data_IF_075310592650
#
_entry.id   IF_075310592650
#
_cell.length_a   1.000
_cell.length_b   1.000
_cell.length_c   1.000
_cell.angle_alpha   90.00
_cell.angle_beta   90.00
_cell.angle_gamma   90.00
#
_symmetry.space_group_name_H-M   'P 1'
#
loop_
_entity.id
_entity.type
_entity.pdbx_description
1 polymer ?
#
# COMPACT_ATOMS: atom_id res chain seq x y z
N UNK A 1 40.92 -18.36 6.71
CA UNK A 1 39.28 -18.48 6.27
C UNK A 1 38.26 -17.69 6.93
N UNK A 2 38.01 -16.96 6.32
CA UNK A 2 37.33 -15.70 6.80
C UNK A 2 35.72 -16.42 7.13
N UNK A 3 34.97 -16.36 8.40
CA UNK A 3 33.79 -16.73 8.33
C UNK A 3 32.71 -15.97 7.28
N UNK A 4 32.13 -16.32 6.53
CA UNK A 4 30.70 -15.04 6.07
C UNK A 4 30.07 -14.98 6.88
N UNK A 5 29.78 -13.92 7.29
CA UNK A 5 28.66 -13.66 8.23
C UNK A 5 27.02 -13.50 7.39
N UNK A 6 26.51 -14.28 8.21
CA UNK A 6 25.09 -14.69 7.81
C UNK A 6 24.89 -12.79 6.66
N UNK A 7 23.77 -12.95 5.75
CA UNK A 7 23.46 -11.55 5.35
C UNK A 7 22.32 -10.54 6.13
N UNK A 8 22.83 -10.75 7.40
CA UNK A 8 21.33 -10.12 8.57
C UNK A 8 22.20 -9.33 9.03
N UNK A 9 23.43 -8.98 9.22
CA UNK A 9 23.71 -7.76 10.28
C UNK A 9 23.66 -6.48 9.88
N UNK A 10 23.60 -6.32 8.62
CA UNK A 10 23.81 -4.72 8.29
C UNK A 10 22.57 -4.14 8.40
N UNK A 11 21.35 -4.71 8.50
CA UNK A 11 20.26 -3.30 8.64
C UNK A 11 19.67 -3.48 10.01
N UNK A 12 20.08 -3.75 10.78
CA UNK A 12 19.75 -3.51 12.50
C UNK A 12 18.14 -3.15 12.99
N UNK A 13 17.02 -3.32 11.97
CA UNK A 13 15.85 -2.82 12.27
C UNK A 13 15.46 -4.43 13.35
N UNK A 14 14.82 -4.18 13.88
CA UNK A 14 14.22 -4.98 15.30
C UNK A 14 12.69 -4.46 15.34
N UNK A 15 11.98 -6.27 15.68
CA UNK A 15 10.78 -6.26 15.60
C UNK A 15 10.10 -4.67 16.46
N UNK A 16 8.94 -3.92 16.23
CA UNK A 16 8.41 -3.27 17.86
C UNK A 16 8.13 -4.18 18.69
N UNK A 17 8.29 -3.91 19.80
CA UNK A 17 8.06 -4.53 20.99
C UNK A 17 6.22 -4.75 21.10
N UNK A 18 6.16 -5.91 21.39
CA UNK A 18 4.69 -6.52 21.38
C UNK A 18 4.10 -5.39 22.79
N UNK A 19 2.74 -5.06 22.92
CA UNK A 19 1.66 -4.93 23.68
C UNK A 19 0.60 -5.16 24.01
N UNK A 20 0.24 -5.89 24.94
CA UNK A 20 -0.68 -6.96 25.28
C UNK A 20 -2.46 -6.15 24.99
N UNK A 21 -2.19 -4.64 25.22
CA UNK A 21 -3.28 -3.73 25.19
C UNK A 21 -3.55 -3.99 23.72
N UNK A 22 -2.83 -4.33 22.61
CA UNK A 22 -3.59 -4.08 21.43
C UNK A 22 -3.18 -5.28 20.63
N UNK A 23 -4.41 -5.80 20.30
CA UNK A 23 -4.08 -6.68 18.69
C UNK A 23 -4.05 -6.53 17.97
N UNK A 24 -3.10 -5.36 17.56
CA UNK A 24 -2.51 -5.42 16.46
C UNK A 24 -1.81 -3.91 16.33
N UNK A 25 -0.71 -4.01 15.95
CA UNK A 25 0.54 -3.21 16.38
C UNK A 25 0.68 -2.15 14.91
N UNK A 26 1.14 -1.07 14.94
CA UNK A 26 1.44 -0.55 13.88
C UNK A 26 3.07 -1.25 13.20
N UNK A 27 3.03 -1.08 11.85
CA UNK A 27 3.91 -2.02 11.26
C UNK A 27 3.86 -3.58 11.26
N UNK A 28 2.36 -4.24 12.14
CA UNK A 28 1.96 -5.45 11.67
C UNK A 28 1.58 -5.72 9.60
N UNK A 29 2.07 -6.31 8.73
CA UNK A 29 1.72 -6.68 8.18
C UNK A 29 0.37 -8.15 7.78
N UNK A 30 -0.40 -7.56 6.91
CA UNK A 30 -1.87 -8.21 7.02
C UNK A 30 -2.50 -8.70 5.61
N UNK A 31 -3.06 -9.65 5.35
CA UNK A 31 -3.42 -9.84 4.12
C UNK A 31 -5.10 -9.19 4.05
N UNK A 32 -5.15 -8.72 3.13
CA UNK A 32 -5.97 -7.66 3.04
C UNK A 32 -6.69 -8.18 1.00
N UNK A 33 -8.47 -7.98 0.80
CA UNK A 33 -9.27 -7.91 -0.47
C UNK A 33 -9.03 -6.51 -0.81
N UNK A 34 -8.18 -6.03 -0.44
CA UNK A 34 -8.22 -4.70 -1.16
C UNK A 34 -7.49 -4.01 -2.50
N UNK A 35 -8.26 -3.36 -3.34
CA UNK A 35 -7.67 -2.51 -4.62
C UNK A 35 -6.59 -1.33 -4.50
N UNK A 36 -5.63 -1.65 -5.00
CA UNK A 36 -4.51 -0.64 -5.29
C UNK A 36 -5.10 0.58 -6.01
N UNK A 37 -6.31 1.08 -6.62
CA UNK A 37 -7.01 2.17 -7.20
C UNK A 37 -7.49 2.71 -5.85
N UNK A 38 -7.78 1.82 -4.90
CA UNK A 38 -8.29 2.75 -3.14
C UNK A 38 -7.35 3.40 -3.07
N UNK A 39 -6.54 3.39 -3.14
CA UNK A 39 -5.16 4.17 -2.74
C UNK A 39 -5.03 4.96 -3.22
N UNK A 40 -5.14 4.78 -4.46
CA UNK A 40 -4.97 5.80 -5.55
C UNK A 40 -6.27 7.01 -6.02
N UNK A 41 -7.56 6.38 -5.84
CA UNK A 41 -8.69 7.59 -5.69
C UNK A 41 -8.31 7.91 -4.21
N UNK A 42 -7.72 7.88 -3.48
CA UNK A 42 -7.68 8.79 -1.68
C UNK A 42 -6.72 9.63 -2.68
N UNK A 43 -5.71 9.45 -2.92
CA UNK A 43 -4.87 10.32 -3.73
C UNK A 43 -5.44 11.44 -4.36
N UNK A 44 -6.54 11.27 -5.55
CA UNK A 44 -6.98 12.07 -5.93
C UNK A 44 -8.05 12.87 -5.82
N UNK A 45 -8.73 12.05 -4.48
CA UNK A 45 -9.83 12.71 -3.77
C UNK A 45 -9.21 13.99 -2.63
N UNK A 46 -8.12 13.84 -2.72
CA UNK A 46 -7.46 14.73 -1.57
C UNK A 46 -6.55 15.84 -2.34
N UNK A 47 -6.61 16.05 -4.04
CA UNK A 47 -5.76 16.46 -4.51
C UNK A 47 -6.42 18.08 -5.11
N UNK A 48 -7.25 18.47 -4.45
CA UNK A 48 -8.44 19.90 -4.85
C UNK A 48 -8.21 19.92 -6.10
N UNK A 49 -8.79 18.87 -6.61
CA UNK A 49 -9.66 19.04 -8.39
C UNK A 49 -10.26 20.16 -8.81
N UNK A 50 -10.02 21.11 -9.61
CA UNK A 50 -11.44 22.24 -10.03
C UNK A 50 -12.09 21.72 -11.24
N UNK A 51 -11.60 20.98 -12.03
CA UNK A 51 -12.41 20.13 -13.10
C UNK A 51 -13.80 19.14 -12.44
N UNK A 52 -15.09 19.81 -11.80
CA UNK A 52 -16.01 19.20 -11.07
C UNK A 52 -16.74 18.10 -12.14
N UNK A 53 -16.59 17.95 -13.55
CA UNK A 53 -16.42 16.83 -13.91
C UNK A 53 -15.36 15.48 -13.79
N UNK A 54 -14.12 15.72 -13.96
CA UNK A 54 -13.21 15.37 -13.35
C UNK A 54 -13.24 14.23 -12.59
N UNK A 55 -13.64 15.56 -11.46
CA UNK A 55 -13.53 15.27 -10.29
C UNK A 55 -14.90 14.13 -10.06
N UNK A 56 -16.01 14.68 -10.55
CA UNK A 56 -17.42 13.38 -10.04
C UNK A 56 -17.18 12.08 -10.83
N UNK A 57 -16.34 12.32 -12.21
CA UNK A 57 -15.48 10.91 -12.67
C UNK A 57 -14.94 10.18 -11.89
N UNK A 58 -14.13 10.70 -10.91
CA UNK A 58 -12.91 9.87 -9.92
C UNK A 58 -13.74 9.57 -8.97
N UNK A 59 -14.54 10.21 -8.58
CA UNK A 59 -15.41 10.33 -7.12
C UNK A 59 -16.37 8.79 -7.90
N UNK A 60 -17.12 9.03 -8.24
CA UNK A 60 -17.63 7.38 -8.86
C UNK A 60 -17.03 6.22 -9.49
N UNK A 61 -15.68 6.74 -10.40
CA UNK A 61 -14.94 5.75 -9.82
C UNK A 61 -14.44 4.54 -8.26
N UNK A 62 -14.19 5.62 -7.66
CA UNK A 62 -14.02 4.72 -6.25
C UNK A 62 -15.05 4.32 -6.00
N UNK A 63 -16.75 5.38 -5.86
CA UNK A 63 -17.77 4.69 -4.97
C UNK A 63 -17.63 3.11 -5.49
N UNK A 64 -18.10 2.90 -7.11
CA UNK A 64 -18.04 1.44 -7.91
C UNK A 64 -16.99 0.42 -6.80
N UNK A 65 -15.85 1.09 -6.53
CA UNK A 65 -14.85 0.06 -6.25
C UNK A 65 -15.00 -0.25 -4.59
N UNK A 66 -15.41 1.16 -3.98
CA UNK A 66 -15.97 0.78 -2.68
C UNK A 66 -17.27 -0.27 -2.51
N UNK A 67 -18.33 -0.18 -3.33
CA UNK A 67 -19.64 -1.14 -3.41
C UNK A 67 -19.36 -2.36 -3.23
N UNK A 68 -17.87 -3.12 -4.40
CA UNK A 68 -18.33 -4.50 -4.67
C UNK A 68 -18.09 -5.05 -3.11
N UNK A 69 -18.70 -5.95 -2.74
CA UNK A 69 -18.30 -7.11 -1.64
C UNK A 69 -17.03 -7.42 -1.77
N UNK A 70 -16.12 -7.43 -2.88
CA UNK A 70 -14.63 -7.69 -3.18
C UNK A 70 -14.31 -6.42 -4.05
N UNK A 71 -13.16 -5.75 -3.38
CA UNK A 71 -12.83 -4.40 -4.38
C UNK A 71 -11.59 -4.90 -5.60
N UNK A 72 -11.39 -6.17 -4.86
CA UNK A 72 -10.63 -7.22 -6.46
C UNK A 72 -10.63 -8.40 -5.84
N UNK A 73 -9.96 -9.20 -6.73
CA UNK A 73 -9.93 -10.68 -6.63
C UNK A 73 -8.85 -10.72 -6.08
N UNK A 74 -7.48 -10.03 -5.75
CA UNK A 74 -6.33 -10.33 -5.35
C UNK A 74 -6.51 -10.19 -3.98
N UNK A 75 -6.06 -10.69 -3.07
CA UNK A 75 -5.40 -11.18 -1.77
C UNK A 75 -4.16 -10.62 -1.90
N UNK A 76 -3.30 -9.46 -1.15
CA UNK A 76 -2.17 -8.79 -1.16
C UNK A 76 -1.40 -8.26 0.41
N UNK A 77 -1.02 -8.15 0.17
CA UNK A 77 -0.44 -7.34 1.77
C UNK A 77 -0.50 -6.02 2.26
N UNK A 78 -1.12 -5.70 3.30
CA UNK A 78 -1.37 -4.17 3.84
C UNK A 78 -0.24 -4.21 5.45
N UNK A 79 0.13 -3.23 5.15
CA UNK A 79 1.29 -2.79 6.70
C UNK A 79 0.03 -1.72 7.16
N UNK A 80 -0.25 -2.28 8.98
CA UNK A 80 -0.74 -1.50 9.19
C UNK A 80 -0.32 -0.04 10.03
N UNK A 81 -0.65 1.11 10.30
CA UNK A 81 0.01 2.41 10.64
C UNK A 81 -0.37 3.04 11.99
N UNK A 82 -1.04 2.39 12.20
CA UNK A 82 -1.53 2.64 13.97
C UNK A 82 -2.25 1.71 14.58
N UNK A 83 -1.39 1.74 15.96
CA UNK A 83 -1.96 0.21 17.06
C UNK A 83 -3.70 0.40 16.91
N UNK A 84 -4.39 -0.78 17.09
CA UNK A 84 -5.57 -1.14 17.05
C UNK A 84 -6.00 -2.08 18.15
N UNK A 85 -6.26 -1.61 19.22
CA UNK A 85 -6.76 -2.93 20.49
C UNK A 85 -7.90 -3.78 20.16
N UNK A 86 -8.78 -3.19 19.06
CA UNK A 86 -9.62 -4.28 18.71
C UNK A 86 -9.33 -5.40 17.23
N UNK A 87 -9.83 -6.47 17.91
CA UNK A 87 -9.57 -7.74 16.79
C UNK A 87 -10.12 -7.31 15.39
N UNK A 88 -9.02 -8.12 14.24
CA UNK A 88 -9.58 -8.39 12.92
C UNK A 88 -10.64 -8.33 12.69
N UNK A 89 -11.72 -9.24 13.51
CA UNK A 89 -12.78 -9.83 13.47
C UNK A 89 -13.78 -8.50 13.02
N UNK A 90 -13.90 -7.55 14.11
CA UNK A 90 -14.45 -6.11 14.41
C UNK A 90 -13.73 -5.71 12.69
N UNK A 91 -15.40 -5.63 12.04
CA UNK A 91 -15.42 -4.82 11.01
C UNK A 91 -15.38 -2.96 11.58
N UNK A 92 -14.40 -2.35 11.06
CA UNK A 92 -13.68 -0.70 11.30
C UNK A 92 -12.95 -0.25 10.19
N UNK A 93 -12.86 1.47 10.18
CA UNK A 93 -11.83 1.53 9.29
C UNK A 93 -10.64 1.54 10.16
N UNK A 94 -9.63 1.39 9.13
CA UNK A 94 -8.13 1.09 9.79
C UNK A 94 -7.15 1.59 9.15
N UNK A 95 -6.32 2.12 9.31
CA UNK A 95 -5.33 2.61 8.40
C UNK A 95 -3.53 2.20 8.01
N UNK A 96 -4.20 2.13 6.77
CA UNK A 96 -2.88 0.83 5.99
C UNK A 96 -1.99 1.83 4.90
N UNK A 97 -0.83 0.64 4.53
CA UNK A 97 -0.47 0.88 3.44
C UNK A 97 -0.58 -0.04 2.46
N UNK A 98 -1.23 0.02 0.97
CA UNK A 98 -0.64 -1.49 0.61
C UNK A 98 0.23 -1.78 -0.19
N UNK A 99 0.98 -3.04 0.16
CA UNK A 99 1.76 -3.70 -0.91
C UNK A 99 1.34 -4.59 -2.33
N UNK A 100 1.87 -4.55 -2.93
CA UNK A 100 1.75 -4.84 -4.47
C UNK A 100 2.82 -4.86 -5.52
N UNK A 101 2.47 -6.36 -6.53
CA UNK A 101 3.39 -6.23 -7.53
C UNK A 101 2.59 -5.91 -8.66
N UNK A 102 3.35 -5.56 -9.39
CA UNK A 102 2.49 -4.70 -11.43
C UNK A 102 3.06 -5.76 -11.69
N UNK A 103 2.45 -7.16 -11.86
CA UNK A 103 3.10 -8.64 -12.37
C UNK A 103 3.57 -8.33 -13.75
N UNK A 104 2.85 -7.44 -14.69
CA UNK A 104 2.29 -7.36 -16.32
C UNK A 104 3.17 -6.08 -16.84
N UNK A 105 3.16 -5.40 -15.84
CA UNK A 105 3.32 -3.79 -16.45
C UNK A 105 4.50 -3.26 -15.19
N UNK A 106 5.48 -3.06 -16.17
CA UNK A 106 6.59 -2.03 -15.57
C UNK A 106 6.47 -1.22 -14.67
N UNK A 107 6.93 -0.54 -13.35
CA UNK A 107 6.75 0.40 -13.36
C UNK A 107 6.71 2.05 -13.98
N UNK A 108 7.78 2.21 -14.65
CA UNK A 108 7.91 3.14 -15.34
C UNK A 108 6.68 3.06 -16.78
N UNK A 109 6.10 2.08 -16.57
CA UNK A 109 5.10 2.12 -17.60
C UNK A 109 3.36 2.68 -16.95
N UNK A 110 3.66 2.97 -15.83
CA UNK A 110 2.33 3.00 -14.89
C UNK A 110 2.04 4.26 -14.71
N UNK A 111 0.85 4.95 -14.45
CA UNK A 111 0.54 6.69 -14.26
C UNK A 111 1.23 7.21 -13.38
N UNK A 112 1.52 8.41 -13.50
CA UNK A 112 3.11 9.18 -12.88
C UNK A 112 2.63 9.24 -11.48
N UNK A 113 1.53 9.34 -10.98
CA UNK A 113 1.16 8.99 -9.85
C UNK A 113 1.43 7.76 -9.32
N UNK A 114 1.24 6.64 -9.78
CA UNK A 114 1.05 4.93 -9.34
C UNK A 114 3.01 5.18 -9.01
N UNK A 115 3.75 5.83 -9.81
CA UNK A 115 4.95 5.38 -9.81
C UNK A 115 5.54 6.63 -8.94
N UNK A 116 5.43 7.60 -8.17
CA UNK A 116 6.00 8.21 -7.59
C UNK A 116 5.68 7.76 -5.52
N UNK A 117 4.06 7.45 -5.73
CA UNK A 117 3.88 6.81 -4.04
C UNK A 117 4.77 5.66 -4.34
N UNK A 118 5.09 4.25 -5.52
CA UNK A 118 5.75 3.10 -5.38
C UNK A 118 6.70 3.04 -4.98
N UNK A 119 7.27 2.51 -3.79
CA UNK A 119 8.49 2.49 -2.66
C UNK A 119 8.96 1.21 -2.94
N UNK A 120 9.86 0.60 -3.51
CA UNK A 120 10.28 -0.89 -3.40
C UNK A 120 10.68 -1.53 -2.54
N UNK A 121 10.23 -3.03 -1.43
CA UNK A 121 10.50 -3.52 -0.72
C UNK A 121 11.51 -4.34 -1.19
N UNK A 122 12.60 -4.20 -0.34
CA UNK A 122 13.86 -5.26 -0.79
C UNK A 122 14.25 -6.65 -0.05
N UNK A 123 14.38 -7.26 -0.82
CA UNK A 123 14.49 -8.47 -0.25
C UNK A 123 16.10 -8.93 0.52
N UNK A 124 17.04 -8.35 0.02
CA UNK A 124 18.85 -8.93 0.44
C UNK A 124 19.35 -7.31 0.32
N UNK A 125 19.52 -6.36 0.49
CA UNK A 125 20.32 -5.32 0.55
C UNK A 125 20.15 -4.28 1.36
N UNK A 126 20.23 -3.66 2.48
CA UNK A 126 20.60 -2.31 3.10
C UNK A 126 21.11 -1.41 2.57
N UNK A 127 21.81 -1.40 1.36
CA UNK A 127 22.97 -0.56 0.63
C UNK A 127 22.30 0.83 0.26
N UNK A 128 21.22 0.98 0.81
CA UNK A 128 20.52 2.29 -0.54
C UNK A 128 19.41 2.47 0.40
N UNK A 129 19.58 4.42 0.46
CA UNK A 129 18.64 4.40 1.44
C UNK A 129 17.33 4.53 1.28
N UNK A 130 16.84 4.43 0.30
CA UNK A 130 15.30 4.49 -0.75
C UNK A 130 14.39 3.26 -0.95
N UNK A 131 14.14 2.42 0.34
CA UNK A 131 13.64 0.99 0.31
C UNK A 131 13.48 0.17 1.64
N UNK A 132 11.77 0.42 1.63
CA UNK A 132 11.85 -0.80 3.12
C UNK A 132 12.42 -2.42 3.19
N UNK A 133 12.55 -2.90 4.17
CA UNK A 133 12.78 -4.19 4.73
C UNK A 133 11.57 -4.50 5.96
N UNK A 134 11.64 -5.88 5.86
CA UNK A 134 10.32 -6.30 6.65
C UNK A 134 11.39 -7.29 7.47
N UNK A 135 10.87 -7.72 8.48
CA UNK A 135 10.97 -8.70 9.36
C UNK A 135 10.27 -9.61 9.19
N UNK A 136 10.28 -11.61 9.09
CA UNK A 136 11.51 -11.64 8.33
C UNK A 136 11.93 -11.10 6.80
N UNK A 137 12.77 -11.12 6.31
CA UNK A 137 12.95 -10.84 4.91
C UNK A 137 11.76 -10.81 4.10
N UNK A 138 11.43 -9.93 3.63
CA UNK A 138 10.80 -9.85 2.51
C UNK A 138 10.43 -10.70 1.08
N UNK A 139 10.38 -12.07 0.81
CA UNK A 139 10.77 -13.19 -0.41
C UNK A 139 9.97 -12.82 -1.34
N UNK A 140 9.35 -11.87 -1.37
CA UNK A 140 8.99 -11.44 -3.10
C UNK A 140 9.07 -10.61 -3.72
N UNK A 141 10.20 -10.70 -5.25
CA UNK A 141 10.57 -9.82 -5.68
C UNK A 141 9.52 -9.07 -6.51
N UNK A 142 9.78 -8.06 -7.22
CA UNK A 142 9.30 -6.95 -7.86
C UNK A 142 8.12 -6.25 -6.87
N UNK A 143 8.44 -6.39 -5.56
CA UNK A 143 7.01 -5.74 -4.74
C UNK A 143 7.72 -4.25 -4.26
N UNK A 144 6.17 -3.52 -4.02
CA UNK A 144 6.08 -2.48 -4.66
C UNK A 144 5.07 -1.86 -2.68
N UNK A 145 5.63 -0.95 -1.67
CA UNK A 145 4.56 -0.34 -0.93
C UNK A 145 3.75 1.12 -1.77
N UNK A 146 2.61 1.10 -1.56
CA UNK A 146 2.02 2.54 -1.74
C UNK A 146 2.52 3.50 -0.77
N UNK A 147 3.63 4.16 -0.72
CA UNK A 147 3.86 5.11 0.42
C UNK A 147 2.60 6.47 0.66
N UNK A 148 1.59 5.89 1.32
CA UNK A 148 0.09 6.92 1.54
C UNK A 148 -0.83 5.99 2.10
N UNK A 149 -1.17 6.72 3.48
CA UNK A 149 -1.62 6.06 4.35
C UNK A 149 -3.31 6.32 4.04
N UNK A 150 -4.05 5.05 4.11
CA UNK A 150 -5.34 5.56 3.39
C UNK A 150 -6.26 4.71 4.45
N UNK A 151 -7.50 5.27 4.73
CA UNK A 151 -8.60 4.60 5.54
C UNK A 151 -9.02 3.73 4.40
N UNK A 152 -9.59 2.20 5.01
CA UNK A 152 -10.14 1.16 4.65
C UNK A 152 -11.28 0.34 5.73
N UNK A 153 -11.80 0.16 5.09
CA UNK A 153 -13.07 -0.38 5.60
C UNK A 153 -13.23 -1.97 5.21
N UNK A 154 -12.33 -2.24 4.68
CA UNK A 154 -11.76 -4.05 4.57
C UNK A 154 -11.50 -4.89 5.55
N UNK A 155 -12.10 -5.75 5.91
CA UNK A 155 -11.44 -6.47 7.05
C UNK A 155 -10.03 -6.44 6.56
N UNK A 156 -9.27 -7.48 7.66
CA UNK A 156 -7.71 -7.65 7.59
C UNK A 156 -8.12 -9.18 7.90
N UNK A 157 -7.42 -10.14 6.64
CA UNK A 157 -8.41 -11.01 6.76
C UNK A 157 -7.16 -11.95 7.71
N UNK A 158 -5.73 -12.25 7.99
CA UNK A 158 -4.76 -12.49 8.48
C UNK A 158 -3.94 -12.12 8.73
N UNK A 159 -3.24 -12.09 9.62
CA UNK A 159 -1.22 -11.77 9.18
C UNK A 159 -0.55 -12.51 8.07
N UNK A 160 0.17 -12.27 7.28
CA UNK A 160 1.03 -11.94 6.10
C UNK A 160 1.89 -13.56 5.99
N UNK A 161 1.72 -14.12 5.39
CA UNK A 161 0.95 -14.51 4.09
C UNK A 161 0.27 -15.22 4.13
N UNK A 162 -0.44 -15.61 5.47
CA UNK A 162 -1.95 -16.32 5.31
C UNK A 162 -3.25 -15.30 4.82
N UNK A 163 -3.41 -16.06 3.52
CA UNK A 163 -4.65 -15.63 2.82
C UNK A 163 -5.72 -15.84 2.90
N UNK A 164 -6.29 -16.81 4.35
CA UNK A 164 -7.26 -16.91 4.44
C UNK A 164 -7.26 -16.94 6.69
N UNK A 165 -8.83 -16.49 6.65
CA UNK A 165 -9.17 -16.69 8.24
C UNK A 165 -8.68 -17.47 9.05
N UNK A 166 -8.09 -17.21 10.26
CA UNK A 166 -8.12 -17.98 11.51
C UNK A 166 -6.53 -17.90 12.07
N UNK A 167 -6.23 -18.95 12.73
CA UNK A 167 -4.59 -18.49 13.20
C UNK A 167 -3.66 -18.03 12.63
N UNK A 168 -2.50 -17.24 13.33
CA UNK A 168 -1.66 -16.70 12.56
C UNK A 168 -0.66 -17.55 12.18
N UNK A 169 -0.43 -17.75 11.26
CA UNK A 169 0.94 -18.32 10.63
C UNK A 169 2.37 -18.25 11.78
N UNK A 170 2.97 -19.16 11.80
CA UNK A 170 3.80 -19.46 12.31
C UNK A 170 5.32 -18.40 12.43
N UNK A 171 5.26 -17.86 11.23
CA UNK A 171 6.19 -16.93 10.44
C UNK A 171 5.11 -15.49 9.76
N UNK A 172 5.82 -14.11 10.55
CA UNK A 172 4.85 -13.46 10.08
C UNK A 172 5.54 -12.32 9.47
N UNK A 173 5.14 -11.62 8.73
CA UNK A 173 5.87 -10.25 7.99
C UNK A 173 5.65 -8.85 8.83
N UNK A 174 6.21 -8.64 9.22
CA UNK A 174 6.73 -6.81 10.38
C UNK A 174 7.52 -5.86 9.62
N UNK A 175 7.31 -4.66 9.56
CA UNK A 175 8.02 -3.61 9.28
C UNK A 175 8.00 -3.50 10.85
N UNK A 176 9.58 -3.26 10.96
CA UNK A 176 10.15 -3.08 12.34
C UNK A 176 10.54 -1.36 12.49
N UNK A 177 10.96 -1.04 13.78
CA UNK A 177 10.97 0.20 14.17
C UNK A 177 11.66 1.19 13.10
N UNK A 178 12.73 0.82 12.15
CA UNK A 178 13.60 1.52 11.66
C UNK A 178 12.35 1.60 10.28
N UNK A 179 11.98 0.43 9.54
CA UNK A 179 11.09 0.30 8.15
C UNK A 179 9.64 1.22 8.44
N UNK A 180 9.25 1.06 10.13
CA UNK A 180 8.25 1.35 10.01
C UNK A 180 8.22 3.38 10.24
N UNK A 181 9.23 3.46 10.99
CA UNK A 181 9.32 4.96 10.97
C UNK A 181 9.91 5.74 9.43
N UNK A 182 11.00 5.20 8.85
CA UNK A 182 10.59 5.17 7.52
C UNK A 182 9.61 5.49 6.40
N UNK A 183 9.13 4.60 6.96
CA UNK A 183 7.56 4.44 5.98
C UNK A 183 6.55 5.64 6.26
N UNK A 184 6.73 5.75 7.85
CA UNK A 184 5.89 6.98 8.10
C UNK A 184 6.60 8.83 7.53
N UNK A 185 7.53 8.79 7.52
CA UNK A 185 8.49 9.58 6.94
C UNK A 185 8.22 10.14 5.09
N UNK A 186 8.25 8.91 4.75
CA UNK A 186 8.07 8.62 3.25
C UNK A 186 6.27 8.87 2.40
N UNK A 187 5.31 8.54 3.96
CA UNK A 187 3.96 8.53 3.40
C UNK A 187 4.11 10.43 3.73
N UNK A 188 4.22 10.67 4.83
CA UNK A 188 4.16 12.27 5.28
C UNK A 188 5.04 13.41 4.13
N UNK A 189 6.34 13.02 4.22
CA UNK A 189 6.79 13.72 2.95
C UNK A 189 6.25 13.77 1.79
N UNK A 190 6.00 12.50 0.87
CA UNK A 190 5.57 12.33 -0.29
C UNK A 190 4.04 13.03 -0.73
N UNK A 191 3.24 12.86 1.09
CA UNK A 191 2.18 13.49 1.00
C UNK A 191 2.36 15.03 0.72
N UNK A 192 3.23 15.75 1.46
CA UNK A 192 3.04 17.53 1.71
C UNK A 192 3.43 17.64 0.30
N UNK A 193 4.99 16.97 -0.66
CA UNK A 193 5.41 16.99 -1.96
C UNK A 193 4.03 17.36 -2.67
N UNK A 194 3.38 16.10 -2.51
CA UNK A 194 2.04 16.26 -3.45
C UNK A 194 1.08 17.37 -3.51
N UNK A 195 1.10 17.84 -2.28
CA UNK A 195 -0.02 18.81 -2.38
C UNK A 195 0.14 19.61 -2.35
N UNK A 196 1.27 20.43 -2.31
CA UNK A 196 2.30 21.22 -2.63
C UNK A 196 2.53 21.43 -4.17
N UNK A 197 2.63 20.42 -4.76
CA UNK A 197 2.54 20.57 -6.44
C UNK A 197 1.39 20.84 -6.70
N UNK A 198 -0.03 20.03 -5.80
CA UNK A 198 -1.17 20.76 -6.50
C UNK A 198 -1.71 22.01 -6.44
N UNK A 199 -1.31 22.44 -5.34
CA UNK A 199 -1.97 23.80 -4.46
C UNK A 199 -0.71 24.87 -5.81
N UNK A 200 0.28 24.40 -6.07
CA UNK A 200 1.09 26.02 -7.31
C UNK A 200 0.97 25.27 -8.65
N UNK A 201 0.37 24.08 -8.92
CA UNK A 201 -0.80 24.23 -10.59
C UNK A 201 -1.99 23.54 -9.79
N UNK A 202 -3.26 23.89 -10.34
CA UNK A 202 -4.00 22.94 -10.34
C UNK A 202 -4.39 21.95 -11.49
N UNK A 203 -3.92 22.58 -12.58
CA UNK A 203 -3.93 21.55 -13.98
C UNK A 203 -3.16 20.08 -13.44
N UNK A 204 -2.25 20.56 -12.33
CA UNK A 204 -1.28 19.15 -11.79
C UNK A 204 -2.32 18.04 -11.56
N UNK A 205 -3.01 18.52 -10.69
CA UNK A 205 -3.95 17.51 -10.41
C UNK A 205 -4.80 16.52 -10.98
N UNK A 206 -5.18 17.55 -11.89
CA UNK A 206 -6.61 16.81 -13.19
C UNK A 206 -5.42 16.49 -14.29
N UNK A 207 -4.27 16.31 -14.40
CA UNK A 207 -3.24 15.51 -15.43
C UNK A 207 -3.66 14.75 -14.97
N UNK A 208 -2.64 14.24 -13.51
CA UNK A 208 -2.54 13.12 -13.01
C UNK A 208 -3.74 11.88 -12.80
N UNK A 209 -5.10 12.56 -12.31
CA UNK A 209 -6.09 12.58 -12.03
C UNK A 209 -7.02 11.76 -13.62
N UNK A 210 -6.46 12.02 -14.43
CA UNK A 210 -6.93 12.08 -16.17
C UNK A 210 -6.24 10.56 -16.55
N UNK A 211 -5.05 10.91 -16.42
CA UNK A 211 -4.39 9.56 -16.42
C UNK A 211 -4.97 8.36 -15.48
N UNK A 212 -4.71 8.34 -14.29
CA UNK A 212 -5.27 7.57 -13.72
C UNK A 212 -6.73 6.75 -14.12
N UNK A 213 -7.54 7.85 -14.66
CA UNK A 213 -8.72 7.38 -14.64
C UNK A 213 -8.86 6.75 -16.12
N UNK A 214 -8.29 7.28 -17.09
CA UNK A 214 -8.00 6.41 -18.15
C UNK A 214 -7.42 4.98 -17.76
N UNK A 215 -6.33 5.15 -17.46
CA UNK A 215 -5.94 3.55 -16.62
C UNK A 215 -6.12 2.54 -16.46
N UNK A 216 -7.80 3.19 -15.48
CA UNK A 216 -8.47 2.23 -14.53
C UNK A 216 -9.76 1.90 -15.82
N UNK A 217 -10.08 2.29 -16.13
CA UNK A 217 -11.41 2.55 -17.60
C UNK A 217 -10.62 1.32 -18.73
N UNK A 218 -9.36 0.99 -19.28
CA UNK A 218 -8.51 0.14 -19.85
C UNK A 218 -8.51 -1.04 -19.20
N UNK A 219 -8.35 -0.91 -17.61
CA UNK A 219 -8.00 -1.97 -16.75
C UNK A 219 -9.22 -2.62 -16.79
N UNK A 220 -10.42 -2.12 -16.78
CA UNK A 220 -11.79 -2.32 -16.46
C UNK A 220 -12.07 -3.36 -17.53
N UNK A 221 -11.75 -2.28 -18.94
CA UNK A 221 -12.77 -3.21 -19.90
C UNK A 221 -11.87 -4.53 -20.42
N UNK A 222 -10.40 -4.91 -19.78
CA UNK A 222 -9.54 -6.08 -20.09
C UNK A 222 -10.10 -6.73 -19.53
N UNK A 223 -10.65 -6.58 -18.12
CA UNK A 223 -11.00 -7.33 -17.33
C UNK A 223 -12.43 -8.41 -18.12
N UNK A 224 -13.42 -7.35 -18.53
CA UNK A 224 -15.09 -7.36 -18.69
C UNK A 224 -14.86 -8.50 -20.10
N UNK A 225 -13.56 -8.15 -21.12
CA UNK A 225 -12.85 -8.78 -22.15
C UNK A 225 -12.62 -10.40 -21.94
N UNK A 226 -11.78 -10.30 -20.61
CA UNK A 226 -11.41 -12.10 -20.09
C UNK A 226 -11.92 -12.46 -19.50
N UNK A 227 -13.75 -12.38 -19.75
CA UNK A 227 -14.71 -13.14 -19.10
C UNK A 227 -16.06 -13.37 -19.89
N UNK A 228 -16.02 -13.35 -20.83
CA UNK A 228 -16.55 -13.21 -21.99
C UNK A 228 -16.09 -14.57 -22.85
#
# INVERSE_FOLDING_TARGET
MAAHAPPHSACHDIPIPRNDNYAIMAGDVFSIQESVYAAIHNIIHQSNIQDRILYSQCKEAAYRLMRKEKATEKIRPCVVMEDDADPTSLRKSRKICLATRWDKTPLANLPKLFRYFSVPIFPNSCDGYDTYHSLPVWSVKDAFLIAWVFPTKRPLINRWPKKVPGDAPEQTWVFGQRAKAKLDDDCFDKRGDWIAQCQANPKFAEEHARECLNHWKERVAERSKAVS
#
